data_IF_445374183350
#
_entry.id   IF_445374183350
#
_cell.length_a   1.000
_cell.length_b   1.000
_cell.length_c   1.000
_cell.angle_alpha   90.00
_cell.angle_beta   90.00
_cell.angle_gamma   90.00
#
_symmetry.space_group_name_H-M   'P 1'
#
loop_
_entity.id
_entity.type
_entity.pdbx_description
1 polymer ?
#
# COMPACT_ATOMS: atom_id res chain seq x y z
N UNK A 1 22.97 -18.86 1.02
CA UNK A 1 23.84 -18.27 1.58
C UNK A 1 22.62 -17.33 2.58
N UNK A 2 22.82 -16.83 3.48
CA UNK A 2 21.43 -16.93 4.32
C UNK A 2 22.26 -15.36 4.98
N UNK A 3 20.81 -14.52 5.37
CA UNK A 3 21.15 -13.38 6.27
C UNK A 3 21.98 -13.64 7.61
N UNK A 4 21.66 -14.46 8.45
CA UNK A 4 21.89 -14.60 9.38
C UNK A 4 23.39 -15.29 9.49
N UNK A 5 23.84 -16.20 8.37
CA UNK A 5 24.86 -16.35 8.08
C UNK A 5 26.22 -15.44 7.93
N UNK A 6 25.46 -14.79 7.03
CA UNK A 6 26.30 -13.55 6.20
C UNK A 6 26.56 -12.71 7.72
N UNK A 7 25.92 -12.04 8.89
CA UNK A 7 26.33 -11.41 9.83
C UNK A 7 27.29 -12.44 10.80
N UNK A 8 26.77 -13.82 10.86
CA UNK A 8 27.75 -14.57 11.80
C UNK A 8 29.55 -14.17 11.00
N UNK A 9 29.52 -14.38 9.22
CA UNK A 9 30.88 -14.37 9.49
C UNK A 9 31.26 -12.98 9.64
N UNK A 10 30.25 -11.78 9.03
CA UNK A 10 30.99 -10.76 9.36
C UNK A 10 31.83 -9.97 10.78
N UNK A 11 30.89 -10.34 11.89
CA UNK A 11 31.12 -10.48 12.81
C UNK A 11 32.53 -11.05 13.63
N UNK A 12 32.56 -12.48 13.24
CA UNK A 12 33.89 -12.71 13.47
C UNK A 12 34.97 -12.47 12.63
N UNK A 13 34.97 -11.59 11.20
CA UNK A 13 36.22 -11.24 10.33
C UNK A 13 36.48 -10.14 10.92
N UNK A 14 35.62 -9.01 11.97
CA UNK A 14 35.59 -8.14 12.08
C UNK A 14 35.83 -7.80 13.92
N UNK A 15 35.88 -8.71 14.42
CA UNK A 15 36.03 -9.03 16.05
C UNK A 15 34.65 -8.22 16.57
N UNK A 16 33.85 -8.31 15.95
CA UNK A 16 32.41 -7.60 16.57
C UNK A 16 31.56 -8.02 17.20
N UNK A 17 31.04 -8.05 18.63
CA UNK A 17 29.90 -8.82 18.92
C UNK A 17 28.80 -8.25 18.71
N UNK A 18 27.74 -9.33 19.29
CA UNK A 18 26.04 -8.82 18.77
C UNK A 18 25.82 -7.54 19.40
N UNK A 19 26.35 -7.13 20.60
CA UNK A 19 25.86 -5.98 20.98
C UNK A 19 26.32 -4.74 20.70
N UNK A 20 27.14 -4.87 19.46
CA UNK A 20 27.79 -4.13 18.77
C UNK A 20 26.94 -3.62 17.37
N UNK A 21 26.45 -4.97 17.14
CA UNK A 21 25.54 -4.90 15.71
C UNK A 21 24.34 -4.18 16.08
N UNK A 22 23.47 -4.53 17.63
CA UNK A 22 22.39 -4.02 17.92
C UNK A 22 22.56 -2.48 18.63
N UNK A 23 23.61 -1.97 19.07
CA UNK A 23 23.61 -0.37 19.05
C UNK A 23 23.70 0.11 18.04
N UNK A 24 24.58 -0.26 16.40
CA UNK A 24 24.40 0.12 15.55
C UNK A 24 23.22 0.11 15.20
N UNK A 25 22.38 -0.55 15.11
CA UNK A 25 20.99 -1.02 13.99
C UNK A 25 20.00 -0.53 14.97
N UNK A 26 20.23 0.32 16.08
CA UNK A 26 19.56 0.85 17.40
C UNK A 26 18.52 -0.06 17.81
N UNK A 27 18.85 -1.31 17.87
CA UNK A 27 17.86 -2.16 18.43
C UNK A 27 18.21 -3.11 19.82
N UNK A 28 17.21 -4.02 20.38
CA UNK A 28 18.20 -5.09 21.71
C UNK A 28 19.09 -5.87 21.12
N UNK A 29 19.95 -5.79 22.11
CA UNK A 29 20.66 -7.47 21.52
C UNK A 29 19.78 -9.03 21.12
N UNK A 30 19.00 -9.03 22.49
CA UNK A 30 18.19 -10.01 22.30
C UNK A 30 17.24 -10.20 21.49
N UNK A 31 16.97 -8.71 20.36
CA UNK A 31 16.72 -8.66 18.85
C UNK A 31 18.00 -9.73 17.98
N UNK A 32 18.85 -8.84 18.00
CA UNK A 32 19.76 -9.65 16.67
C UNK A 32 20.22 -11.40 17.02
N UNK A 33 19.95 -11.23 19.06
CA UNK A 33 20.13 -13.18 18.55
C UNK A 33 19.44 -13.56 18.35
N UNK A 34 17.31 -13.06 18.27
CA UNK A 34 16.64 -13.79 17.74
C UNK A 34 17.11 -14.33 16.43
N UNK A 35 17.01 -13.20 15.65
CA UNK A 35 17.27 -13.11 14.14
C UNK A 35 18.62 -14.14 13.96
N UNK A 36 19.86 -14.02 14.60
CA UNK A 36 20.95 -14.86 14.56
C UNK A 36 20.50 -16.83 14.61
N UNK A 37 19.44 -16.35 15.51
CA UNK A 37 19.31 -17.79 15.94
C UNK A 37 18.05 -18.38 15.03
N UNK A 38 17.41 -17.91 14.15
CA UNK A 38 16.64 -18.29 13.40
C UNK A 38 15.39 -18.03 13.80
N UNK A 39 15.61 -18.10 15.21
CA UNK A 39 14.14 -17.95 15.61
C UNK A 39 13.02 -16.28 14.86
N UNK A 40 13.43 -15.49 14.38
CA UNK A 40 13.01 -14.69 13.67
C UNK A 40 13.05 -14.36 12.28
N UNK A 41 11.73 -14.41 11.44
CA UNK A 41 12.60 -14.03 10.19
C UNK A 41 13.16 -12.59 9.77
N UNK A 42 13.93 -12.56 9.13
CA UNK A 42 14.75 -11.13 8.40
C UNK A 42 13.65 -10.73 8.67
N UNK A 43 13.23 -8.88 9.06
CA UNK A 43 12.47 -7.98 8.48
C UNK A 43 12.30 -8.08 6.95
N UNK A 44 11.22 -7.87 6.31
CA UNK A 44 10.84 -7.15 5.35
C UNK A 44 11.29 -5.67 4.75
N UNK A 45 12.47 -6.17 3.23
CA UNK A 45 13.83 -4.83 3.05
C UNK A 45 12.44 -3.54 3.21
N UNK A 46 11.69 -3.96 1.97
CA UNK A 46 10.79 -2.41 2.24
C UNK A 46 11.04 -1.40 3.16
N UNK A 47 10.39 -2.06 4.37
CA UNK A 47 9.92 -1.82 5.59
C UNK A 47 10.82 -1.55 7.19
N UNK A 48 12.08 -1.55 6.30
CA UNK A 48 13.08 -1.01 7.29
C UNK A 48 14.48 -0.49 7.10
N UNK A 49 14.82 -0.28 7.91
CA UNK A 49 16.20 0.73 7.77
C UNK A 49 17.27 0.07 8.26
N UNK A 50 16.93 -1.29 8.85
CA UNK A 50 17.78 -2.01 9.98
C UNK A 50 18.87 -2.84 9.19
N UNK A 51 18.91 -2.69 7.81
CA UNK A 51 20.01 -3.45 6.56
C UNK A 51 20.58 -2.41 6.16
N UNK A 52 20.71 -0.84 6.35
CA UNK A 52 21.16 0.20 6.12
C UNK A 52 22.68 0.47 7.47
N UNK A 53 21.31 0.07 8.26
CA UNK A 53 22.20 0.21 9.51
C UNK A 53 23.50 -0.78 9.96
N UNK A 54 22.71 -2.04 9.64
CA UNK A 54 23.89 -2.96 10.00
C UNK A 54 24.98 -2.99 8.74
N UNK A 55 24.67 -3.11 7.63
CA UNK A 55 25.84 -2.89 6.20
C UNK A 55 26.64 -2.30 6.66
N UNK A 56 26.73 -0.79 7.15
CA UNK A 56 27.44 0.14 7.82
C UNK A 56 28.87 -0.54 8.69
N UNK A 57 27.95 -0.72 9.83
CA UNK A 57 28.55 -1.73 10.59
C UNK A 57 29.87 -2.46 9.90
N UNK A 58 28.75 -3.54 9.31
CA UNK A 58 29.54 -5.03 8.92
C UNK A 58 30.73 -4.33 7.89
N UNK A 59 30.18 -3.55 7.51
CA UNK A 59 31.52 -3.21 5.91
C UNK A 59 30.99 -3.63 4.75
N UNK A 60 29.71 -3.74 4.59
CA UNK A 60 29.17 -4.63 3.56
C UNK A 60 28.38 -3.77 2.14
N UNK A 61 28.56 -4.27 1.28
CA UNK A 61 28.14 -3.29 0.09
C UNK A 61 26.14 -2.93 0.18
N UNK A 62 25.80 -1.37 -0.05
CA UNK A 62 24.50 -0.83 0.00
C UNK A 62 23.77 -2.25 -0.54
N UNK A 63 22.55 -2.46 0.08
CA UNK A 63 21.56 -3.46 -0.04
C UNK A 63 21.73 -4.95 -0.65
N UNK A 64 23.15 -5.28 0.03
CA UNK A 64 23.31 -6.93 -0.01
C UNK A 64 22.46 -7.33 1.10
N UNK A 65 22.37 -7.00 2.34
CA UNK A 65 21.29 -7.62 2.91
C UNK A 65 19.99 -7.87 3.00
N UNK A 66 19.47 -6.88 2.38
CA UNK A 66 18.65 -6.32 1.56
C UNK A 66 18.07 -7.29 0.99
N UNK A 67 18.67 -7.42 -0.29
CA UNK A 67 18.39 -8.51 -1.22
C UNK A 67 18.74 -10.05 -0.95
N UNK A 68 19.05 -10.45 0.15
CA UNK A 68 19.49 -11.73 0.80
C UNK A 68 18.02 -11.91 1.37
N UNK A 69 17.79 -10.56 2.11
CA UNK A 69 16.60 -11.04 3.05
C UNK A 69 15.47 -11.40 1.76
N UNK A 70 14.94 -10.55 0.91
CA UNK A 70 13.96 -10.54 -0.25
C UNK A 70 13.92 -12.01 -0.48
N UNK A 71 15.43 -12.89 -0.98
CA UNK A 71 15.45 -13.75 -1.45
C UNK A 71 14.87 -14.77 -0.29
N UNK A 72 15.31 -14.62 0.89
CA UNK A 72 14.85 -15.47 2.03
C UNK A 72 13.35 -15.48 2.20
N UNK A 73 12.79 -14.12 1.90
CA UNK A 73 11.37 -13.87 2.37
C UNK A 73 10.22 -14.88 1.32
N UNK A 74 10.84 -14.41 0.18
CA UNK A 74 9.98 -15.29 -1.42
C UNK A 74 10.32 -16.66 -0.88
N UNK A 75 11.41 -17.22 -0.66
CA UNK A 75 11.59 -18.70 -0.53
C UNK A 75 10.36 -19.19 0.62
N UNK A 76 10.21 -18.37 1.46
CA UNK A 76 9.31 -19.19 2.78
C UNK A 76 7.63 -19.14 2.49
N UNK A 77 7.68 -17.53 1.42
CA UNK A 77 6.16 -17.36 1.54
C UNK A 77 5.89 -18.85 -0.10
N UNK A 78 6.97 -19.15 -0.55
CA UNK A 78 6.51 -20.67 -1.22
C UNK A 78 5.84 -21.84 -0.77
N UNK A 79 6.33 -21.54 0.52
CA UNK A 79 6.76 -22.75 1.53
C UNK A 79 5.13 -22.83 2.42
N UNK A 80 4.53 -21.41 2.25
CA UNK A 80 3.34 -21.20 3.42
C UNK A 80 2.29 -20.84 2.42
N UNK A 81 1.93 -21.82 2.35
CA UNK A 81 0.79 -21.69 1.50
C UNK A 81 -0.49 -22.72 1.57
N UNK A 82 -0.89 -23.11 2.56
CA UNK A 82 -1.86 -23.92 3.32
C UNK A 82 -2.07 -23.42 4.38
N UNK A 83 -3.23 -22.54 4.66
CA UNK A 83 -4.13 -23.08 5.89
C UNK A 83 -5.20 -21.61 6.18
N UNK A 84 -6.74 -22.39 6.20
CA UNK A 84 -7.38 -21.42 6.01
C UNK A 84 -7.01 -19.90 7.03
N UNK A 85 -7.17 -18.68 7.23
CA UNK A 85 -7.10 -17.53 8.43
C UNK A 85 -8.07 -17.60 9.12
N UNK A 86 -7.23 -18.06 10.45
CA UNK A 86 -8.27 -17.96 11.42
C UNK A 86 -8.74 -16.35 12.24
N UNK A 87 -9.89 -16.53 12.44
CA UNK A 87 -10.43 -15.09 12.95
C UNK A 87 -9.89 -14.26 13.35
N UNK A 88 -9.94 -13.26 13.77
CA UNK A 88 -9.28 -12.06 14.51
C UNK A 88 -9.89 -12.21 15.40
N UNK A 89 -8.48 -11.81 16.67
CA UNK A 89 -8.72 -11.60 17.77
C UNK A 89 -9.76 -10.63 18.62
N UNK A 90 -11.18 -12.03 19.48
CA UNK A 90 -12.33 -10.67 19.91
C UNK A 90 -11.60 -9.36 20.31
N UNK A 91 -10.65 -9.32 20.89
CA UNK A 91 -10.21 -7.57 21.94
C UNK A 91 -9.75 -6.87 20.54
N UNK A 92 -9.20 -7.68 19.56
CA UNK A 92 -8.64 -6.58 17.91
C UNK A 92 -9.90 -5.96 17.54
N UNK A 93 -11.27 -6.98 16.96
CA UNK A 93 -12.45 -6.57 16.92
C UNK A 93 -12.99 -5.44 17.58
N UNK A 94 -12.60 -5.56 18.77
CA UNK A 94 -13.51 -4.40 19.81
C UNK A 94 -12.58 -3.59 20.13
N UNK A 95 -11.47 -3.09 20.15
CA UNK A 95 -10.44 -1.91 19.67
C UNK A 95 -10.75 -1.40 17.86
N UNK A 96 -11.20 -1.82 17.39
CA UNK A 96 -11.97 -1.60 15.64
C UNK A 96 -12.60 -0.81 15.77
N UNK A 97 -13.79 -1.71 16.16
CA UNK A 97 -14.89 -1.43 16.49
C UNK A 97 -15.12 0.04 17.39
N UNK A 98 -14.52 0.44 18.66
CA UNK A 98 -14.38 1.27 19.38
C UNK A 98 -14.05 2.72 18.34
N UNK A 99 -13.12 2.57 18.06
CA UNK A 99 -12.65 3.83 16.62
C UNK A 99 -13.35 3.84 15.76
N UNK A 100 -14.93 3.34 15.44
CA UNK A 100 -15.60 3.25 14.67
C UNK A 100 -16.76 4.71 14.73
N UNK A 101 -17.02 5.43 14.06
CA UNK A 101 -18.14 6.75 14.18
C UNK A 101 -19.46 6.20 14.73
N UNK A 102 -19.52 6.92 15.86
CA UNK A 102 -20.82 6.61 16.24
C UNK A 102 -22.25 6.03 15.78
N UNK A 103 -22.18 6.65 14.43
CA UNK A 103 -23.25 7.19 13.69
C UNK A 103 -23.08 5.44 12.85
N UNK A 104 -21.93 4.39 12.93
CA UNK A 104 -22.58 3.58 11.68
C UNK A 104 -22.36 2.00 12.80
N UNK A 105 -21.70 2.17 13.77
CA UNK A 105 -20.74 1.27 14.57
C UNK A 105 -21.95 0.15 14.47
N UNK A 106 -22.88 0.34 15.18
CA UNK A 106 -24.10 -0.75 15.34
C UNK A 106 -24.46 -1.93 14.20
N UNK A 107 -24.04 -1.00 12.95
CA UNK A 107 -24.18 -1.68 12.06
C UNK A 107 -23.35 -2.26 11.14
N UNK A 108 -22.22 -1.90 11.99
CA UNK A 108 -20.93 -2.62 11.51
C UNK A 108 -20.51 -4.18 12.65
N UNK A 109 -21.17 -3.56 13.40
CA UNK A 109 -20.96 -4.78 14.80
C UNK A 109 -21.61 -5.59 14.21
N UNK A 110 -23.31 -5.23 13.48
CA UNK A 110 -23.81 -6.51 13.62
C UNK A 110 -23.20 -7.21 11.98
N UNK A 111 -22.51 -6.56 11.02
CA UNK A 111 -22.05 -7.18 10.13
C UNK A 111 -21.03 -7.98 10.94
N UNK A 112 -20.01 -7.81 11.48
CA UNK A 112 -18.90 -8.13 11.78
C UNK A 112 -19.52 -9.29 13.01
N UNK A 113 -20.57 -9.37 13.53
CA UNK A 113 -21.31 -10.28 14.57
C UNK A 113 -21.81 -11.95 13.46
N UNK A 114 -22.42 -11.26 12.13
CA UNK A 114 -22.52 -12.10 11.32
C UNK A 114 -21.85 -13.04 10.53
N UNK A 115 -20.55 -12.33 10.39
CA UNK A 115 -19.59 -12.83 9.40
C UNK A 115 -18.41 -12.90 10.43
N UNK A 116 -17.87 -13.29 11.04
CA UNK A 116 -16.65 -12.98 11.83
C UNK A 116 -15.55 -13.41 11.12
N UNK A 117 -14.55 -12.15 10.62
CA UNK A 117 -13.45 -11.86 9.79
C UNK A 117 -13.87 -12.27 8.28
N UNK A 118 -15.14 -12.08 8.24
CA UNK A 118 -15.43 -11.72 6.50
C UNK A 118 -14.94 -10.42 5.90
N UNK A 119 -15.34 -10.35 4.56
CA UNK A 119 -14.60 -9.59 3.50
C UNK A 119 -14.75 -7.86 3.93
N UNK A 120 -15.45 -7.49 4.80
CA UNK A 120 -15.26 -6.09 5.40
C UNK A 120 -14.56 -5.98 6.52
N UNK A 121 -14.56 -6.79 7.66
CA UNK A 121 -14.07 -6.89 8.69
C UNK A 121 -12.36 -6.81 8.07
N UNK A 122 -11.39 -7.51 7.18
CA UNK A 122 -10.43 -7.85 6.64
C UNK A 122 -10.07 -6.60 5.97
N UNK A 123 -11.47 -5.87 5.09
CA UNK A 123 -11.23 -4.81 4.26
C UNK A 123 -10.41 -3.86 6.00
N UNK A 124 -11.49 -2.91 6.42
CA UNK A 124 -11.07 -2.10 7.37
C UNK A 124 -10.02 -2.75 8.04
N UNK A 125 -9.90 -4.11 8.44
CA UNK A 125 -8.37 -4.32 9.61
C UNK A 125 -7.05 -3.80 8.37
N UNK A 126 -7.39 -4.37 7.12
CA UNK A 126 -6.01 -3.98 6.02
C UNK A 126 -5.63 -2.74 6.07
N UNK A 127 -6.84 -2.11 5.93
CA UNK A 127 -6.95 -0.19 6.01
C UNK A 127 -6.22 0.26 6.69
N UNK A 128 -7.11 0.03 8.00
CA UNK A 128 -6.02 0.75 9.14
C UNK A 128 -5.02 0.39 9.38
N UNK A 129 -4.24 -0.77 9.03
CA UNK A 129 -3.38 -1.40 9.60
C UNK A 129 -2.06 -0.52 8.10
N UNK A 130 -2.39 -0.57 7.20
CA UNK A 130 -1.61 -0.08 6.24
C UNK A 130 -1.20 1.51 6.62
N UNK A 131 -2.60 1.87 6.77
CA UNK A 131 -2.52 3.95 7.24
C UNK A 131 -1.56 3.93 8.28
N UNK A 132 -1.76 2.93 9.52
CA UNK A 132 -0.66 2.92 10.67
C UNK A 132 0.75 2.58 10.61
N UNK A 133 0.85 1.49 9.53
CA UNK A 133 2.17 1.46 9.17
C UNK A 133 3.01 2.35 8.09
N UNK A 134 2.05 2.76 7.19
CA UNK A 134 2.81 3.75 6.42
C UNK A 134 3.05 5.08 7.33
N UNK A 135 2.60 5.53 8.66
CA UNK A 135 3.43 6.53 9.53
C UNK A 135 4.22 6.16 10.00
N UNK A 136 4.28 4.45 11.16
CA UNK A 136 5.38 4.25 11.44
C UNK A 136 6.43 4.03 10.92
N UNK A 137 6.37 3.99 9.51
CA UNK A 137 7.77 3.14 8.43
C UNK A 137 8.08 4.96 8.03
N UNK A 138 7.40 5.85 7.82
CA UNK A 138 7.29 7.38 7.85
C UNK A 138 8.66 8.06 8.53
N UNK A 139 7.92 7.76 10.02
CA UNK A 139 8.79 8.14 11.53
C UNK A 139 10.15 7.01 12.00
N UNK A 140 10.02 5.84 11.66
CA UNK A 140 11.09 4.91 11.92
C UNK A 140 12.21 6.09 12.01
N UNK A 141 12.46 6.75 11.33
CA UNK A 141 13.59 7.55 11.68
C UNK A 141 13.76 8.72 12.44
N UNK A 142 12.59 9.01 13.28
CA UNK A 142 12.45 10.12 13.91
C UNK A 142 12.68 9.74 15.18
N UNK A 143 13.83 9.97 15.62
CA UNK A 143 13.73 9.41 17.25
C UNK A 143 12.94 10.25 18.02
N UNK A 144 12.47 11.57 18.01
CA UNK A 144 11.85 12.04 19.38
C UNK A 144 10.23 11.26 18.88
N UNK A 145 9.83 10.96 17.85
CA UNK A 145 8.68 9.84 17.92
C UNK A 145 8.38 8.72 18.37
N UNK A 146 9.52 8.04 17.84
CA UNK A 146 10.16 6.79 18.85
C UNK A 146 10.19 6.88 20.30
N UNK A 147 10.48 8.09 20.69
CA UNK A 147 10.94 8.20 21.99
C UNK A 147 9.20 8.94 22.55
N UNK A 148 8.60 8.90 21.84
CA UNK A 148 7.32 9.57 21.97
C UNK A 148 5.98 8.43 22.60
N UNK A 149 6.06 7.69 21.69
CA UNK A 149 5.04 6.22 21.50
C UNK A 149 6.17 4.80 22.09
N UNK A 150 7.44 5.05 22.60
CA UNK A 150 7.98 3.96 24.18
C UNK A 150 7.46 4.76 25.29
N UNK A 151 7.40 6.41 25.46
CA UNK A 151 6.86 6.33 26.72
C UNK A 151 5.57 6.26 27.02
N UNK A 152 4.18 6.16 25.62
CA UNK A 152 3.27 5.69 25.99
C UNK A 152 2.96 3.99 26.42
N UNK A 153 3.65 3.12 25.87
CA UNK A 153 3.54 1.92 26.24
C UNK A 153 4.98 1.41 27.76
N UNK A 154 5.49 2.60 28.00
CA UNK A 154 6.25 2.78 29.33
C UNK A 154 7.21 1.34 29.11
N UNK A 155 8.13 1.55 27.28
CA UNK A 155 9.12 0.98 27.20
C UNK A 155 10.70 1.67 26.75
N UNK A 156 11.57 1.01 27.24
CA UNK A 156 13.03 2.00 26.31
C UNK A 156 12.77 2.07 24.80
N UNK A 157 13.55 3.14 24.43
CA UNK A 157 13.38 3.35 22.89
C UNK A 157 13.77 2.35 21.67
N UNK A 158 15.00 1.13 22.18
CA UNK A 158 15.66 0.41 21.44
C UNK A 158 14.13 -0.97 21.26
N UNK A 159 13.56 -1.34 22.75
CA UNK A 159 12.89 -1.71 22.49
C UNK A 159 11.46 -1.34 21.91
N UNK A 160 11.08 0.18 21.70
CA UNK A 160 10.15 0.19 21.02
C UNK A 160 10.51 0.05 19.63
N UNK A 161 11.53 0.37 19.28
CA UNK A 161 12.19 0.49 17.60
C UNK A 161 11.74 -0.91 17.00
N UNK A 162 12.07 -1.99 17.95
CA UNK A 162 11.98 -3.39 18.02
C UNK A 162 10.51 -3.90 17.71
N UNK A 163 9.58 -3.80 18.61
CA UNK A 163 8.19 -3.28 18.30
C UNK A 163 7.17 -2.86 17.10
N UNK A 164 8.18 -1.56 16.72
CA UNK A 164 7.56 -0.88 15.26
C UNK A 164 8.29 -1.69 14.22
N UNK A 165 9.41 -2.47 13.98
CA UNK A 165 10.10 -3.27 13.02
C UNK A 165 9.05 -4.58 12.87
N UNK A 166 8.97 -5.13 14.38
CA UNK A 166 8.05 -6.39 14.11
C UNK A 166 5.97 -6.02 13.82
N UNK A 167 5.36 -5.14 13.67
CA UNK A 167 4.72 -4.65 13.33
C UNK A 167 4.33 -4.39 12.24
N UNK A 168 5.65 -3.39 11.38
CA UNK A 168 5.58 -3.40 9.88
C UNK A 168 5.49 -4.53 9.30
N UNK A 169 5.99 -5.48 9.89
CA UNK A 169 6.08 -7.11 9.22
C UNK A 169 5.17 -7.91 9.27
N UNK A 170 4.23 -7.38 10.46
CA UNK A 170 2.62 -8.23 10.91
C UNK A 170 1.87 -7.80 9.64
N UNK A 171 0.47 -9.08 9.27
CA UNK A 171 -0.11 -8.68 8.10
C UNK A 171 -1.10 -9.42 9.18
N UNK A 172 -2.65 -8.71 8.38
CA UNK A 172 -3.71 -8.40 8.42
C UNK A 172 -4.76 -10.28 9.61
N UNK A 173 -4.04 -10.93 9.37
CA UNK A 173 -4.29 -12.24 10.07
C UNK A 173 -3.05 -13.00 11.33
N UNK A 174 -2.09 -12.12 11.52
CA UNK A 174 -1.02 -12.36 12.37
C UNK A 174 -1.26 -10.86 13.21
N UNK A 175 -1.93 -9.90 13.27
CA UNK A 175 -2.22 -8.68 14.24
C UNK A 175 -2.56 -9.16 15.69
N UNK A 176 -1.98 -8.87 16.91
CA UNK A 176 -1.72 -9.12 17.88
C UNK A 176 -2.64 -7.94 18.84
N UNK A 177 -3.16 -8.20 19.92
CA UNK A 177 -3.46 -7.08 20.73
C UNK A 177 -2.63 -5.72 21.16
N UNK A 178 -1.24 -6.30 21.40
CA UNK A 178 -0.42 -5.85 21.36
C UNK A 178 0.18 -4.82 20.45
N UNK A 179 -0.25 -5.00 19.27
CA UNK A 179 -0.11 -4.48 18.28
C UNK A 179 -1.05 -3.36 18.01
N UNK A 180 -2.66 -3.36 18.49
CA UNK A 180 -3.50 -2.56 18.08
C UNK A 180 -2.92 -2.01 19.54
N UNK A 181 -2.61 -1.85 20.50
CA UNK A 181 -2.48 -1.08 21.74
C UNK A 181 -1.32 0.13 21.67
N UNK A 182 -0.33 -0.78 20.70
CA UNK A 182 0.75 -0.05 20.84
C UNK A 182 0.98 0.90 19.61
N UNK A 183 0.24 0.38 18.65
CA UNK A 183 -0.08 1.73 17.53
C UNK A 183 -1.35 1.65 16.81
N UNK A 184 -2.08 0.71 16.93
CA UNK A 184 -3.39 1.32 16.19
C UNK A 184 -4.65 2.19 16.76
N UNK A 185 -4.83 1.97 18.13
CA UNK A 185 -5.28 2.77 19.13
C UNK A 185 -4.79 4.04 19.53
N UNK A 186 -3.07 4.55 19.49
CA UNK A 186 -2.69 5.57 19.96
C UNK A 186 -2.82 6.43 18.38
N UNK A 187 -2.35 5.86 16.96
CA UNK A 187 -2.51 6.78 16.36
C UNK A 187 -3.51 6.87 15.20
N UNK A 188 -5.07 6.30 15.66
CA UNK A 188 -6.21 6.86 14.89
C UNK A 188 -7.11 7.08 16.20
N UNK A 189 -7.60 8.29 15.21
CA UNK A 189 -8.65 9.04 16.22
C UNK A 189 -9.86 8.52 16.09
N UNK A 190 -10.29 8.09 14.83
CA UNK A 190 -12.05 7.60 14.46
C UNK A 190 -11.55 6.95 13.05
N UNK A 191 -12.63 6.28 12.37
CA UNK A 191 -12.57 5.72 11.27
C UNK A 191 -14.25 5.23 10.83
N UNK A 192 -14.64 5.61 9.36
CA UNK A 192 -16.03 5.83 8.93
C UNK A 192 -15.68 4.97 7.99
N UNK A 193 -16.81 4.29 6.93
CA UNK A 193 -16.63 3.36 5.93
C UNK A 193 -18.65 4.18 5.28
N UNK A 194 -18.71 4.14 4.07
CA UNK A 194 -19.81 4.61 3.46
C UNK A 194 -20.39 3.03 2.99
N UNK A 195 -20.65 2.13 3.26
CA UNK A 195 -21.16 0.67 2.71
C UNK A 195 -22.10 0.82 1.36
N UNK A 196 -22.68 2.22 0.75
CA UNK A 196 -22.99 1.92 0.12
C UNK A 196 -21.70 1.88 -1.24
N UNK A 197 -20.82 3.13 -1.11
CA UNK A 197 -20.26 3.23 -2.02
C UNK A 197 -18.75 2.89 -1.54
N UNK A 198 -18.55 1.94 -0.67
CA UNK A 198 -17.12 1.56 0.15
C UNK A 198 -16.18 2.78 0.20
N UNK A 199 -16.81 3.59 0.60
CA UNK A 199 -15.56 5.28 0.66
C UNK A 199 -15.26 5.38 2.51
N UNK A 200 -14.11 4.82 2.61
CA UNK A 200 -13.31 4.98 4.23
C UNK A 200 -12.63 5.95 3.94
N UNK A 201 -13.02 6.84 5.57
CA UNK A 201 -12.42 7.80 6.14
C UNK A 201 -11.79 7.45 7.45
N UNK A 202 -10.28 7.89 7.61
CA UNK A 202 -9.64 7.51 8.61
C UNK A 202 -9.11 8.57 9.45
N UNK A 203 -9.51 9.26 10.59
CA UNK A 203 -8.56 10.54 11.10
C UNK A 203 -7.53 9.62 12.12
N UNK A 204 -6.52 10.46 11.67
CA UNK A 204 -5.06 10.01 12.31
C UNK A 204 -5.03 11.13 13.69
N UNK A 205 -4.31 10.79 14.71
CA UNK A 205 -4.40 11.21 15.91
C UNK A 205 -3.09 12.53 15.11
N UNK A 206 -3.48 13.22 15.14
CA UNK A 206 -2.39 15.10 14.80
C UNK A 206 -1.64 14.97 15.70
N UNK A 207 -1.40 14.60 16.92
CA UNK A 207 -0.25 14.79 18.10
C UNK A 207 1.04 13.60 17.81
N UNK A 208 0.82 12.71 17.16
CA UNK A 208 1.35 11.08 16.83
C UNK A 208 1.39 11.15 15.47
N UNK A 209 1.13 11.64 14.52
CA UNK A 209 0.61 11.64 13.11
C UNK A 209 0.66 12.98 12.39
N UNK A 210 1.31 13.59 12.26
CA UNK A 210 1.27 14.88 11.22
C UNK A 210 1.14 15.13 9.91
N UNK A 211 -0.47 14.69 10.08
CA UNK A 211 -0.93 14.49 8.65
C UNK A 211 -2.89 14.79 8.70
N UNK A 212 -3.45 15.25 7.75
CA UNK A 212 -4.59 14.82 7.58
C UNK A 212 -5.01 13.43 7.74
N UNK A 213 -7.18 13.75 7.59
CA UNK A 213 -7.29 12.06 7.60
C UNK A 213 -7.05 11.72 6.20
N UNK A 214 -7.09 10.17 6.21
CA UNK A 214 -6.85 9.49 4.92
C UNK A 214 -8.11 9.04 4.31
N UNK A 215 -8.60 9.63 3.19
CA UNK A 215 -9.81 8.50 2.50
C UNK A 215 -10.14 8.21 1.40
N UNK A 216 -10.32 7.10 1.37
CA UNK A 216 -9.88 5.91 0.13
C UNK A 216 -11.51 5.75 -0.50
N UNK A 217 -11.35 5.91 -1.36
CA UNK A 217 -12.77 5.75 -2.64
C UNK A 217 -12.57 4.87 -3.55
N UNK A 218 -13.49 3.63 -3.86
CA UNK A 218 -13.32 2.61 -5.03
C UNK A 218 -14.45 3.62 -6.15
N UNK A 219 -13.75 4.61 -7.01
CA UNK A 219 -13.85 4.87 -7.83
C UNK A 219 -13.03 4.88 -9.26
N UNK A 220 -13.68 4.93 -10.49
CA UNK A 220 -13.35 5.13 -11.23
C UNK A 220 -12.74 6.72 -12.05
N UNK A 221 -10.99 7.17 -11.81
CA UNK A 221 -11.34 8.34 -11.87
C UNK A 221 -10.71 8.72 -13.37
N UNK A 222 -11.97 9.57 -13.72
CA UNK A 222 -11.04 9.75 -15.23
C UNK A 222 -9.32 10.40 -14.66
N UNK A 223 -8.66 10.56 -15.80
CA UNK A 223 -7.38 10.94 -15.98
C UNK A 223 -7.11 12.60 -15.19
N UNK A 224 -6.98 12.56 -14.21
CA UNK A 224 -6.59 13.74 -13.64
C UNK A 224 -5.83 15.33 -14.04
N UNK A 225 -5.10 15.30 -15.14
CA UNK A 225 -4.50 16.05 -15.84
C UNK A 225 -5.25 16.98 -17.14
N UNK A 226 -5.15 18.17 -17.48
CA UNK A 226 -5.77 18.25 -18.37
C UNK A 226 -4.91 18.34 -19.71
N UNK A 227 -5.52 16.92 -20.84
CA UNK A 227 -4.87 16.35 -21.56
C UNK A 227 -4.06 17.48 -22.02
N UNK A 228 -2.46 17.81 -21.87
CA UNK A 228 -1.32 18.53 -22.98
C UNK A 228 -1.78 18.09 -24.35
N UNK A 229 -2.84 18.62 -25.40
CA UNK A 229 -3.09 18.20 -26.46
C UNK A 229 -1.73 17.51 -27.36
N UNK A 230 -2.13 16.40 -27.66
CA UNK A 230 -0.55 16.13 -28.33
C UNK A 230 0.13 17.17 -29.74
N UNK A 231 0.60 17.10 -30.44
CA UNK A 231 1.19 18.09 -31.50
C UNK A 231 0.54 17.72 -32.45
N UNK A 232 0.58 16.37 -32.99
CA UNK A 232 0.12 15.56 -34.08
C UNK A 232 -1.82 15.79 -33.84
N UNK A 233 -2.27 15.89 -32.49
CA UNK A 233 -3.92 16.14 -32.60
C UNK A 233 -3.88 17.78 -33.01
N UNK A 234 -2.95 18.86 -32.44
CA UNK A 234 -3.55 19.93 -32.78
C UNK A 234 -2.88 20.64 -34.50
N UNK A 235 -2.25 19.79 -34.79
CA UNK A 235 -2.01 19.81 -36.12
C UNK A 235 -2.80 18.81 -36.96
N UNK A 236 -3.76 18.09 -36.66
CA UNK A 236 -4.89 17.18 -37.28
C UNK A 236 -5.72 18.19 -37.14
N UNK A 237 -6.31 19.08 -36.14
CA UNK A 237 -7.63 19.95 -35.91
C UNK A 237 -7.10 21.19 -37.17
N UNK A 238 -5.81 21.62 -37.14
CA UNK A 238 -5.76 22.98 -38.25
C UNK A 238 -5.63 22.48 -39.63
N UNK A 239 -5.47 21.40 -40.34
CA UNK A 239 -5.58 20.89 -41.28
C UNK A 239 -7.29 20.05 -41.58
N UNK A 240 -7.72 21.48 -42.39
CA UNK A 240 -8.89 20.96 -42.93
C UNK A 240 -9.23 19.82 -44.06
N UNK A 241 -8.07 19.80 -44.50
CA UNK A 241 -8.00 18.44 -45.45
C UNK A 241 -8.23 16.84 -44.49
N UNK A 242 -7.83 16.99 -43.28
CA UNK A 242 -8.21 15.58 -42.31
C UNK A 242 -9.58 15.81 -41.51
N UNK A 243 -9.66 17.17 -40.95
CA UNK A 243 -10.49 17.34 -39.80
C UNK A 243 -12.16 18.07 -40.42
N UNK A 244 -12.03 17.85 -41.53
CA UNK A 244 -13.60 18.83 -42.20
C UNK A 244 -14.63 17.51 -41.85
N UNK A 245 -15.39 17.71 -41.25
CA UNK A 245 -16.37 17.01 -40.72
C UNK A 245 -16.77 16.21 -38.94
N UNK A 246 -15.03 16.51 -38.44
CA UNK A 246 -15.41 15.66 -37.39
C UNK A 246 -16.29 16.50 -35.91
N UNK A 247 -16.88 15.51 -35.94
CA UNK A 247 -17.84 16.68 -34.62
C UNK A 247 -17.28 16.69 -32.97
N UNK A 248 -18.03 17.01 -32.30
CA UNK A 248 -17.15 17.56 -30.72
C UNK A 248 -17.11 16.55 -29.94
N UNK A 249 -18.12 15.28 -30.16
CA UNK A 249 -17.56 14.08 -29.20
C UNK A 249 -16.44 13.10 -29.90
N UNK A 250 -16.13 13.32 -31.28
CA UNK A 250 -15.52 12.65 -31.88
C UNK A 250 -13.97 13.36 -31.90
N UNK A 251 -13.87 14.34 -31.42
CA UNK A 251 -12.68 15.06 -31.23
C UNK A 251 -12.63 14.99 -29.58
N UNK A 252 -13.48 14.93 -28.37
CA UNK A 252 -13.48 14.49 -27.39
C UNK A 252 -13.10 13.48 -27.29
N UNK A 253 -13.42 12.24 -27.98
CA UNK A 253 -12.85 10.78 -27.89
C UNK A 253 -11.59 10.92 -28.29
N UNK A 254 -10.74 11.85 -29.55
CA UNK A 254 -9.53 11.54 -29.95
C UNK A 254 -8.34 12.37 -28.99
N UNK A 255 -9.49 13.42 -28.00
CA UNK A 255 -8.21 14.26 -27.10
C UNK A 255 -8.19 13.08 -25.64
N UNK A 256 -8.72 12.21 -25.53
CA UNK A 256 -8.72 10.93 -24.28
C UNK A 256 -7.76 10.23 -24.69
N UNK A 257 -7.42 10.27 -25.88
CA UNK A 257 -6.26 8.94 -26.57
C UNK A 257 -4.97 9.36 -25.67
N UNK A 258 -4.31 8.11 -25.41
CA UNK A 258 -3.03 8.34 -24.27
C UNK A 258 -1.84 7.72 -25.19
N UNK A 259 -0.81 8.16 -25.22
CA UNK A 259 0.32 7.33 -25.57
C UNK A 259 1.92 7.89 -25.00
N UNK A 260 2.26 6.47 -24.82
CA UNK A 260 3.75 6.59 -23.66
C UNK A 260 5.08 6.85 -24.33
N UNK A 261 5.23 6.70 -25.80
CA UNK A 261 6.74 6.65 -25.80
C UNK A 261 6.37 6.96 -27.56
N UNK A 262 5.53 7.08 -28.43
CA UNK A 262 5.41 7.88 -29.60
C UNK A 262 4.38 9.00 -29.90
N UNK A 263 4.98 9.97 -30.63
CA UNK A 263 3.95 10.93 -30.47
C UNK A 263 2.84 10.80 -31.67
N UNK A 264 1.56 10.41 -31.98
CA UNK A 264 1.00 10.34 -33.39
C UNK A 264 1.06 11.47 -34.27
N UNK A 265 0.66 11.10 -35.36
CA UNK A 265 1.06 11.65 -36.92
C UNK A 265 -0.45 12.03 -36.56
N UNK A 266 -0.90 13.25 -37.81
CA UNK A 266 -1.83 13.99 -37.90
C UNK A 266 -2.90 12.68 -38.45
N UNK A 267 -2.27 12.12 -39.63
CA UNK A 267 -2.49 10.72 -39.90
C UNK A 267 -3.22 9.79 -39.25
N UNK A 268 -2.66 9.60 -37.99
CA UNK A 268 -3.08 8.77 -36.98
C UNK A 268 -4.24 8.89 -36.42
N UNK A 269 -4.55 10.42 -36.32
CA UNK A 269 -5.71 10.76 -35.81
C UNK A 269 -6.74 11.07 -36.96
N UNK A 270 -6.66 10.78 -37.67
CA UNK A 270 -7.59 10.92 -39.21
C UNK A 270 -8.27 9.52 -39.41
N UNK A 271 -7.50 8.78 -39.08
CA UNK A 271 -7.65 7.33 -39.30
C UNK A 271 -8.11 6.61 -38.40
N UNK A 272 -8.22 6.74 -36.72
CA UNK A 272 -8.82 7.11 -35.90
C UNK A 272 -10.19 7.17 -36.08
N UNK A 273 -10.33 8.44 -36.67
CA UNK A 273 -11.77 8.81 -36.63
C UNK A 273 -12.75 8.23 -37.57
N UNK A 274 -11.61 7.58 -38.85
CA UNK A 274 -12.51 6.75 -39.42
C UNK A 274 -12.69 5.12 -39.08
N UNK A 275 -11.95 4.80 -38.03
CA UNK A 275 -12.42 3.63 -37.54
C UNK A 275 -13.56 3.45 -36.52
N UNK A 276 -13.94 5.17 -35.92
CA UNK A 276 -15.10 5.33 -35.22
C UNK A 276 -16.03 5.57 -36.00
N UNK A 277 -15.78 5.70 -37.01
CA UNK A 277 -17.46 5.76 -38.43
C UNK A 277 -17.69 4.54 -38.90
N UNK A 278 -16.40 3.45 -38.97
CA UNK A 278 -16.33 2.67 -39.49
C UNK A 278 -17.64 1.40 -38.67
N UNK A 279 -18.96 1.14 -39.77
CA UNK A 279 -19.92 0.33 -39.59
C UNK A 279 -19.41 -1.08 -39.01
N UNK A 280 -18.23 -2.21 -39.49
CA UNK A 280 -17.85 -3.36 -39.34
C UNK A 280 -17.45 -2.93 -37.48
N UNK A 281 -17.17 -1.53 -36.90
CA UNK A 281 -16.57 -1.49 -35.56
C UNK A 281 -17.67 -1.50 -34.67
N UNK A 282 -19.12 -0.92 -35.24
CA UNK A 282 -20.30 0.11 -34.53
C UNK A 282 -21.31 -0.39 -34.87
N UNK A 283 -22.33 -1.40 -34.46
CA UNK A 283 -23.33 -1.79 -35.12
C UNK A 283 -24.39 -0.93 -34.68
N UNK A 284 -25.25 0.33 -35.19
CA UNK A 284 -26.05 1.03 -34.77
C UNK A 284 -27.74 -0.01 -34.46
N UNK A 285 -28.01 0.86 -34.03
CA UNK A 285 -29.30 -0.10 -33.34
C UNK A 285 -30.26 -0.26 -34.59
N UNK A 286 -30.42 -1.40 -35.13
CA UNK A 286 -31.09 -1.62 -36.58
C UNK A 286 -32.53 -0.83 -36.47
N UNK A 287 -33.36 0.33 -36.93
CA UNK A 287 -34.25 1.26 -37.47
C UNK A 287 -34.65 0.33 -38.28
N UNK A 288 -35.69 -0.59 -38.06
CA UNK A 288 -36.36 -1.44 -38.95
C UNK A 288 -37.90 -0.71 -38.99
N UNK A 289 -37.32 0.00 -40.02
CA UNK A 289 -38.43 0.56 -41.01
C UNK A 289 -38.31 0.83 -42.62
N UNK A 290 -38.71 -0.63 -42.72
CA UNK A 290 -38.77 -0.95 -44.34
C UNK A 290 -40.58 -1.47 -44.44
N UNK A 291 -41.43 -0.39 -44.35
CA UNK A 291 -42.57 -0.56 -44.97
C UNK A 291 -41.76 -1.01 -46.88
N UNK A 292 -42.94 -1.49 -47.25
CA UNK A 292 -43.09 -2.72 -48.23
C UNK A 292 -44.52 -2.62 -48.59
N UNK A 293 -45.47 -1.59 -49.13
CA UNK A 293 -46.36 -1.92 -50.10
C UNK A 293 -45.76 -2.40 -51.59
N UNK A 294 -47.23 -3.56 -51.35
CA UNK A 294 -46.92 -4.23 -53.06
C UNK A 294 -47.98 -5.65 -51.94
#
# INVERSE_FOLDING_TARGET
MDVCLLIRQRLAELELEQKDLAAAAEVTESYVSQLLARKKMPPAPDRTDIYEKMSRLLKLPPGKLSKLADLQRKDELKKSLSDPPAPLFKEVRELILRKCSPAREAQIRAIFEKQPFGELERLVTQKLLDVVKKVAQEELESENWLRLVARMSRRSYEDMRVIVLEFLDTDVFNVSVENCVSFMDPLIESWDVDLASFGMEIVLNRRLAPGHSKRFEFVERPPDQPLKEEPGLREFLRDTSLSSGAAEEEIEFLKRLRFKEKHPTPLYYYRELQNLRDPLHFRGPVTGNAARKG
#
